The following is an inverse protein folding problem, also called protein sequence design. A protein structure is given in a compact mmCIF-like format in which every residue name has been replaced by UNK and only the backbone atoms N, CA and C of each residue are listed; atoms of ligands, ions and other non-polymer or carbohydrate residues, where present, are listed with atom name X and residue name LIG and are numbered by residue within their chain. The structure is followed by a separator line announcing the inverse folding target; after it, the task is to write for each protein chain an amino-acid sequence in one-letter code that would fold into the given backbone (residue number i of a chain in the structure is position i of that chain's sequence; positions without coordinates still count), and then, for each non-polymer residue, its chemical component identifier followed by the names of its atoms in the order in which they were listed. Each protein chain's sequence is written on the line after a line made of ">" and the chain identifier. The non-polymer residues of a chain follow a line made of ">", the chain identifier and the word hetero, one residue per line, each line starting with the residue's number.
data_IF_418695454932
#
_entry.id   IF_418695454932
#
_cell.length_a   1.000
_cell.length_b   1.000
_cell.length_c   1.000
_cell.angle_alpha   90.00
_cell.angle_beta   90.00
_cell.angle_gamma   90.00
#
_symmetry.space_group_name_H-M   'P 1'
#
loop_
_entity.id
_entity.type
_entity.pdbx_description
1 polymer ?
#
# COMPACT_ATOMS: atom_id res chain seq x y z
N UNK A 1 -7.78 -24.94 -5.83
CA UNK A 1 -8.08 -23.77 -5.42
C UNK A 1 -7.34 -23.10 -3.61
N UNK A 2 -6.80 -22.92 -3.07
CA UNK A 2 -6.78 -22.38 -1.69
C UNK A 2 -7.47 -21.50 -1.63
N UNK A 3 -8.34 -21.13 -0.55
CA UNK A 3 -9.35 -19.81 -0.19
C UNK A 3 -8.40 -18.62 0.16
N UNK A 4 -8.77 -17.95 -0.13
CA UNK A 4 -7.90 -16.26 0.21
C UNK A 4 -8.25 -16.26 1.75
N UNK A 5 -7.68 -15.80 2.70
CA UNK A 5 -7.20 -15.58 4.11
C UNK A 5 -7.30 -14.40 4.06
N UNK A 6 -6.41 -13.43 3.37
CA UNK A 6 -5.92 -11.74 4.03
C UNK A 6 -6.16 -11.25 2.66
N UNK A 7 -6.28 -9.75 2.51
CA UNK A 7 -5.91 -9.09 1.43
C UNK A 7 -4.61 -8.25 1.75
N UNK A 8 -3.66 -8.08 1.28
CA UNK A 8 -3.31 -7.06 1.54
C UNK A 8 -2.62 -6.08 0.09
N UNK A 9 -2.66 -4.92 0.74
CA UNK A 9 -3.11 -3.66 -0.30
C UNK A 9 -1.11 -3.17 0.09
N UNK A 10 -1.41 -3.27 -1.17
CA UNK A 10 0.33 -2.38 -1.82
C UNK A 10 0.00 -1.26 -2.74
N UNK A 11 0.36 0.22 -1.99
CA UNK A 11 0.85 1.36 -2.79
C UNK A 11 2.04 1.43 -3.74
N UNK A 12 1.20 2.84 -4.63
CA UNK A 12 2.31 2.61 -5.47
C UNK A 12 3.94 3.55 -5.11
N UNK A 13 4.58 3.64 -3.65
CA UNK A 13 5.57 3.91 -3.37
C UNK A 13 6.20 2.86 -3.00
N UNK A 14 5.46 1.40 -2.35
CA UNK A 14 5.77 0.05 -1.68
C UNK A 14 6.17 -0.97 -2.61
N UNK A 15 6.54 -0.36 -3.86
CA UNK A 15 6.83 -1.33 -4.92
C UNK A 15 8.04 -2.64 -4.58
N UNK A 16 8.29 -3.28 -3.45
CA UNK A 16 9.27 -4.29 -2.97
C UNK A 16 8.33 -5.22 -2.91
N UNK A 17 9.02 -6.71 -3.56
CA UNK A 17 8.55 -7.68 -3.47
C UNK A 17 8.77 -8.63 -1.60
N UNK A 18 9.44 -7.98 -0.99
CA UNK A 18 9.54 -8.08 0.35
C UNK A 18 9.53 -7.36 1.43
N UNK A 19 8.03 -6.42 0.84
CA UNK A 19 7.75 -4.97 2.07
C UNK A 19 6.99 -5.54 3.25
N UNK A 20 7.05 -4.98 4.05
CA UNK A 20 7.16 -5.66 5.84
C UNK A 20 5.18 -6.11 5.58
N UNK A 21 4.40 -5.21 4.85
CA UNK A 21 3.23 -6.28 4.67
C UNK A 21 2.62 -7.67 4.37
N UNK A 22 3.63 -8.00 3.31
CA UNK A 22 4.04 -8.75 2.72
C UNK A 22 4.59 -10.44 3.59
N UNK A 23 5.15 -10.04 4.52
CA UNK A 23 5.94 -11.03 5.57
C UNK A 23 4.84 -11.66 5.90
N UNK A 24 5.09 -13.20 5.84
CA UNK A 24 4.58 -14.49 6.46
C UNK A 24 3.05 -14.56 5.61
N UNK A 25 2.86 -13.59 4.80
CA UNK A 25 2.21 -13.88 3.57
C UNK A 25 2.28 -15.00 2.95
N UNK A 26 1.27 -15.77 2.14
CA UNK A 26 1.21 -16.98 1.67
C UNK A 26 0.77 -16.93 0.14
N UNK A 27 1.49 -16.85 -0.97
CA UNK A 27 0.90 -16.80 -2.14
C UNK A 27 -0.41 -16.66 -2.84
N UNK A 28 -0.43 -18.03 -2.41
CA UNK A 28 -2.08 -18.81 -2.67
C UNK A 28 -2.93 -18.63 -2.03
N UNK A 29 -2.92 -17.84 -0.47
CA UNK A 29 -3.81 -17.49 0.44
C UNK A 29 -3.85 -16.12 0.51
N UNK A 30 -3.19 -15.08 0.16
CA UNK A 30 -3.10 -13.64 0.18
C UNK A 30 -3.64 -13.12 -1.28
N UNK A 31 -4.39 -11.73 -1.68
CA UNK A 31 -5.01 -11.55 -2.39
C UNK A 31 -4.13 -9.92 -2.13
N UNK A 32 -2.94 -9.59 -2.85
CA UNK A 32 -2.43 -8.25 -3.24
C UNK A 32 -3.18 -7.54 -3.91
N UNK A 33 -3.70 -6.55 -3.10
CA UNK A 33 -4.57 -5.65 -3.95
C UNK A 33 -3.90 -4.23 -4.25
N UNK A 34 -4.00 -4.10 -5.76
CA UNK A 34 -3.18 -2.62 -5.86
C UNK A 34 -4.26 -1.79 -7.09
N UNK A 35 -4.06 -0.37 -6.63
CA UNK A 35 -5.09 0.46 -7.24
C UNK A 35 -4.76 1.98 -8.03
N UNK A 36 -4.63 2.39 -8.84
CA UNK A 36 -4.41 3.55 -9.36
C UNK A 36 -5.27 4.08 -9.71
N UNK A 37 -5.64 5.04 -8.54
CA UNK A 37 -6.57 6.08 -8.37
C UNK A 37 -6.63 7.56 -8.03
N UNK A 38 -7.74 8.17 -8.72
CA UNK A 38 -7.85 9.95 -8.99
C UNK A 38 -7.49 10.28 -7.69
N UNK A 39 -8.01 10.08 -6.73
CA UNK A 39 -7.56 10.82 -5.17
C UNK A 39 -5.74 10.69 -5.19
N UNK A 40 -5.30 9.91 -5.61
CA UNK A 40 -3.62 9.71 -5.19
C UNK A 40 -2.94 10.64 -6.51
N UNK A 41 -3.86 10.28 -7.67
CA UNK A 41 -3.25 10.74 -8.53
C UNK A 41 -3.68 12.53 -8.74
N UNK A 42 -4.75 13.25 -8.00
CA UNK A 42 -4.88 14.38 -8.56
C UNK A 42 -4.82 15.21 -6.96
N UNK A 43 -4.83 14.70 -6.01
CA UNK A 43 -4.21 15.61 -4.76
C UNK A 43 -3.67 16.83 -4.41
N UNK A 44 -2.42 16.76 -5.62
CA UNK A 44 -1.83 17.68 -6.07
C UNK A 44 -1.82 17.99 -7.42
N UNK A 45 -1.32 18.82 -8.17
CA UNK A 45 -0.93 18.96 -9.59
C UNK A 45 0.58 17.99 -9.98
N UNK A 46 0.30 16.84 -9.60
CA UNK A 46 1.48 15.79 -10.46
C UNK A 46 2.08 16.10 -11.59
N UNK A 47 3.37 16.26 -11.73
CA UNK A 47 3.64 16.36 -13.01
C UNK A 47 3.23 15.09 -13.79
N UNK A 48 3.01 14.94 -15.32
CA UNK A 48 2.78 14.24 -16.09
C UNK A 48 3.57 12.90 -16.37
N UNK A 49 4.71 13.22 -16.21
CA UNK A 49 5.91 12.04 -16.08
C UNK A 49 5.92 11.55 -14.80
N UNK A 50 6.02 11.92 -13.45
CA UNK A 50 5.80 11.36 -12.51
C UNK A 50 4.57 10.06 -12.40
N UNK A 51 3.14 10.38 -12.96
CA UNK A 51 2.44 9.51 -13.35
C UNK A 51 2.22 8.48 -13.93
N UNK A 52 2.89 9.07 -15.40
CA UNK A 52 2.73 7.61 -16.11
C UNK A 52 4.56 6.79 -15.69
N UNK A 53 5.26 7.46 -14.75
CA UNK A 53 6.04 6.47 -14.33
C UNK A 53 5.84 5.48 -12.89
N UNK A 54 5.23 6.40 -12.43
CA UNK A 54 4.29 5.54 -11.00
C UNK A 54 3.64 4.40 -11.54
N UNK A 55 2.49 4.85 -12.61
CA UNK A 55 1.64 3.73 -13.06
C UNK A 55 2.58 2.20 -13.64
N UNK A 56 3.35 2.91 -14.62
CA UNK A 56 4.20 1.88 -15.36
C UNK A 56 4.78 0.81 -14.27
N UNK A 57 5.45 1.27 -13.18
CA UNK A 57 6.31 0.66 -12.05
C UNK A 57 5.17 -0.43 -11.41
N UNK A 58 4.12 0.35 -11.20
CA UNK A 58 2.85 -0.59 -10.60
C UNK A 58 2.52 -1.85 -11.15
N UNK A 59 2.27 -1.20 -12.59
CA UNK A 59 1.58 -2.13 -13.62
C UNK A 59 3.00 -3.25 -13.56
N UNK A 60 4.13 -2.77 -14.38
CA UNK A 60 5.19 -4.03 -14.10
C UNK A 60 5.25 -4.67 -12.93
N UNK A 61 5.49 -4.04 -12.03
CA UNK A 61 5.53 -4.90 -10.12
C UNK A 61 4.40 -5.79 -10.12
N UNK A 62 3.35 -5.45 -10.60
CA UNK A 62 2.37 -6.25 -10.36
C UNK A 62 2.16 -7.87 -11.49
N UNK A 63 2.62 -7.56 -12.58
CA UNK A 63 3.11 -8.70 -13.11
C UNK A 63 4.07 -9.54 -12.61
N UNK A 64 5.01 -8.52 -11.99
CA UNK A 64 6.45 -9.78 -11.36
C UNK A 64 5.63 -10.53 -10.35
N UNK A 65 4.77 -10.03 -9.35
CA UNK A 65 4.11 -10.52 -7.82
C UNK A 65 3.28 -11.86 -8.54
N UNK A 66 2.67 -11.91 -10.00
CA UNK A 66 2.11 -12.56 -10.66
C UNK A 66 2.58 -14.12 -11.12
N UNK A 67 4.12 -13.81 -11.25
CA UNK A 67 5.17 -14.38 -11.70
C UNK A 67 5.50 -15.14 -10.82
N UNK A 68 5.69 -14.41 -9.62
CA UNK A 68 6.55 -15.44 -8.19
C UNK A 68 4.99 -15.85 -7.56
N UNK A 69 4.00 -15.91 -8.14
CA UNK A 69 2.56 -16.65 -7.78
C UNK A 69 1.88 -16.06 -6.89
N UNK A 70 1.99 -14.76 -6.70
CA UNK A 70 0.82 -14.18 -5.87
C UNK A 70 -0.58 -14.13 -6.24
N UNK A 71 -1.64 -13.81 -6.06
CA UNK A 71 -3.03 -13.75 -6.45
C UNK A 71 -2.98 -12.12 -6.57
N UNK A 72 -2.81 -11.42 -7.71
CA UNK A 72 -2.76 -9.62 -7.89
C UNK A 72 -4.00 -9.18 -8.44
N UNK A 73 -5.09 -8.74 -7.19
CA UNK A 73 -6.30 -7.76 -7.80
C UNK A 73 -5.35 -6.48 -8.07
N UNK A 74 -5.93 -6.21 -9.48
CA UNK A 74 -5.30 -4.49 -10.04
C UNK A 74 -6.06 -3.98 -10.59
N UNK A 75 -6.52 -2.87 -10.07
CA UNK A 75 -7.74 -2.01 -10.65
C UNK A 75 -6.61 -0.67 -11.06
N UNK A 76 -7.03 -0.59 -12.58
CA UNK A 76 -6.27 0.43 -13.17
C UNK A 76 -7.43 1.82 -13.40
N UNK A 77 -6.87 3.10 -13.51
CA UNK A 77 -7.25 4.14 -13.54
C UNK A 77 -8.02 4.38 -14.57
N UNK A 78 -8.03 3.48 -15.86
CA UNK A 78 -9.20 3.34 -16.63
C UNK A 78 -10.46 2.46 -16.15
N UNK A 79 -10.44 1.82 -15.12
CA UNK A 79 -11.27 1.03 -15.10
C UNK A 79 -12.69 1.50 -14.78
N UNK A 80 -13.69 1.45 -15.29
CA UNK A 80 -14.92 1.82 -15.70
C UNK A 80 -15.92 1.78 -14.08
N UNK A 81 -15.43 0.97 -13.29
CA UNK A 81 -15.41 0.50 -11.97
C UNK A 81 -14.87 1.17 -10.45
N UNK A 82 -13.41 1.88 -11.46
CA UNK A 82 -12.71 2.01 -10.39
C UNK A 82 -13.22 3.40 -9.40
N UNK A 83 -13.54 3.22 -7.73
CA UNK A 83 -14.02 4.36 -6.85
C UNK A 83 -13.42 5.00 -6.71
N UNK A 84 -11.89 5.50 -7.01
CA UNK A 84 -11.32 7.00 -7.55
C UNK A 84 -10.67 7.26 -6.37
N UNK A 85 -10.53 6.30 -4.66
CA UNK A 85 -9.69 5.86 -3.74
C UNK A 85 -9.43 5.04 -3.01
N UNK A 86 -8.29 4.81 -2.34
CA UNK A 86 -7.81 3.16 -2.08
C UNK A 86 -9.00 2.87 -1.17
N UNK A 87 -9.74 3.54 -0.24
CA UNK A 87 -10.78 3.05 0.98
C UNK A 87 -11.99 2.42 0.10
N UNK A 88 -12.13 3.11 -1.22
CA UNK A 88 -13.16 2.42 -2.14
C UNK A 88 -12.41 1.26 -2.55
N UNK A 89 -11.77 1.23 -3.04
CA UNK A 89 -11.23 -0.09 -3.54
C UNK A 89 -10.44 -1.80 -2.74
N UNK A 90 -10.56 -0.90 -1.46
CA UNK A 90 -10.52 -1.55 -0.33
C UNK A 90 -11.93 -2.41 0.06
N UNK A 91 -13.05 -1.52 -0.44
CA UNK A 91 -14.17 -1.56 0.09
C UNK A 91 -14.87 -2.56 -0.88
N UNK A 92 -14.47 -2.35 -2.40
CA UNK A 92 -14.70 -3.39 -3.42
C UNK A 92 -13.79 -4.58 -3.27
N UNK A 93 -12.25 -4.62 -2.88
CA UNK A 93 -11.96 -5.64 -2.89
C UNK A 93 -12.70 -7.13 -1.61
N UNK A 94 -12.87 -6.22 -1.32
CA UNK A 94 -13.73 -7.01 0.44
C UNK A 94 -14.97 -7.24 -0.17
N UNK A 95 -15.63 -6.61 -1.51
CA UNK A 95 -16.81 -7.12 -1.64
C UNK A 95 -17.22 -8.27 -2.26
N UNK A 96 -15.67 -7.88 -3.12
CA UNK A 96 -15.02 -9.49 -4.27
C UNK A 96 -14.19 -10.76 -3.56
N UNK A 97 -13.97 -10.41 -2.90
CA UNK A 97 -13.08 -11.83 -2.45
C UNK A 97 -13.74 -12.37 -0.76
N UNK A 98 -14.66 -11.71 -0.29
CA UNK A 98 -15.14 -11.37 1.32
C UNK A 98 -14.19 -10.58 2.12
N UNK A 99 -14.88 -10.59 3.26
CA UNK A 99 -14.36 -9.55 4.64
C UNK A 99 -13.47 -10.02 4.92
N UNK A 100 -12.13 -10.33 4.75
CA UNK A 100 -11.29 -10.40 5.28
C UNK A 100 -10.26 -9.62 5.98
N UNK A 101 -9.70 -10.09 6.65
CA UNK A 101 -8.75 -9.03 7.64
C UNK A 101 -7.52 -8.14 6.42
N UNK A 102 -7.76 -7.29 6.09
CA UNK A 102 -6.78 -6.10 5.35
C UNK A 102 -5.35 -5.93 6.01
N UNK A 103 -4.11 -6.44 5.62
CA UNK A 103 -2.55 -5.77 6.05
C UNK A 103 -2.17 -4.54 5.17
N UNK A 104 -1.24 -3.55 5.69
CA UNK A 104 -1.06 -2.42 4.50
C UNK A 104 -0.07 -2.45 6.07
N UNK A 105 1.30 -1.74 4.80
CA UNK A 105 2.66 -1.09 5.47
C UNK A 105 2.22 0.29 5.37
N UNK A 106 2.45 0.62 6.72
CA UNK A 106 2.48 2.44 7.11
C UNK A 106 2.70 3.00 5.71
N UNK A 107 1.93 4.25 5.11
CA UNK A 107 1.92 5.14 4.77
C UNK A 107 2.75 6.22 4.87
N UNK A 108 3.81 7.00 4.17
CA UNK A 108 4.73 7.50 4.08
C UNK A 108 3.84 9.13 3.81
N UNK A 109 2.42 9.81 4.45
CA UNK A 109 2.00 10.50 3.88
C UNK A 109 0.98 10.70 5.03
N UNK A 110 0.91 11.19 6.03
CA UNK A 110 0.15 11.52 7.13
C UNK A 110 -1.30 11.87 6.89
N UNK A 111 -1.75 12.35 5.42
CA UNK A 111 -3.23 11.99 5.16
C UNK A 111 -3.75 10.52 4.94
N UNK A 112 -2.95 10.06 4.28
CA UNK A 112 -2.85 8.77 4.34
C UNK A 112 -2.82 7.88 5.44
N UNK A 113 -2.18 8.22 6.05
CA UNK A 113 -2.32 7.82 7.67
C UNK A 113 -3.21 7.72 8.35
N UNK A 114 -4.12 8.55 8.16
CA UNK A 114 -5.36 9.01 9.23
C UNK A 114 -5.96 8.18 8.68
N UNK A 115 -6.16 8.32 6.69
CA UNK A 115 -7.48 7.82 6.32
C UNK A 115 -7.52 5.63 6.55
N UNK A 116 -6.22 5.57 6.72
CA UNK A 116 -6.04 3.97 7.25
C UNK A 116 -6.08 3.43 8.60
N UNK A 117 -5.98 4.58 9.24
CA UNK A 117 -6.60 4.15 11.03
C UNK A 117 -7.75 4.21 10.81
N UNK A 118 -8.85 4.63 9.79
CA UNK A 118 -10.11 4.51 10.00
C UNK A 118 -10.71 3.08 9.41
N UNK A 119 -10.03 2.23 8.23
CA UNK A 119 -10.15 1.35 8.16
C UNK A 119 -10.49 0.11 9.21
N UNK A 120 -11.66 -0.64 9.48
CA UNK A 120 -11.62 -1.36 9.93
C UNK A 120 -11.45 -3.23 9.58
N UNK A 121 -11.10 -3.88 10.50
CA UNK A 121 -10.44 -5.16 10.50
C UNK A 121 -9.06 -5.34 9.70
N UNK A 122 -7.92 -4.30 9.38
CA UNK A 122 -7.05 -2.96 9.03
C UNK A 122 -5.74 -3.71 10.10
N UNK A 123 -4.57 -4.22 9.91
CA UNK A 123 -3.78 -4.05 10.63
C UNK A 123 -2.09 -3.17 9.88
N UNK A 124 -2.15 -2.16 10.64
CA UNK A 124 -0.49 -1.10 10.43
C UNK A 124 0.35 -1.34 10.55
N UNK A 125 1.27 -2.35 9.38
CA UNK A 125 2.29 -2.66 9.68
C UNK A 125 4.00 -1.66 9.42
N UNK A 126 4.75 -2.03 10.80
CA UNK A 126 5.71 -0.44 10.03
C UNK A 126 6.60 -0.94 8.92
N UNK A 127 6.96 0.02 8.57
CA UNK A 127 7.97 0.20 7.04
C UNK A 127 9.41 0.06 7.92
N UNK A 128 9.59 -0.75 7.45
CA UNK A 128 11.32 -1.06 7.65
C UNK A 128 12.22 -1.18 6.45
N UNK A 129 11.71 -0.53 5.81
CA UNK A 129 12.82 -0.08 4.53
C UNK A 129 13.44 1.31 4.58
N UNK A 130 12.69 1.93 6.33
CA UNK A 130 13.94 3.06 6.51
C UNK A 130 14.84 1.96 7.56
N UNK A 131 15.84 3.28 8.34
CA UNK A 131 17.16 2.41 9.51
C UNK A 131 16.69 3.05 10.45
N UNK A 132 15.97 4.01 10.63
CA UNK A 132 15.02 4.12 11.96
C UNK A 132 13.76 4.27 12.11
N UNK A 133 12.84 3.39 12.65
CA UNK A 133 11.32 4.17 13.64
C UNK A 133 11.25 5.27 13.68
N UNK A 134 9.72 5.63 13.77
CA UNK A 134 9.54 6.74 14.33
C UNK A 134 9.58 6.79 16.02
N UNK A 135 10.07 5.80 16.62
CA UNK A 135 10.12 5.99 18.23
C UNK A 135 11.14 6.13 18.47
N UNK A 136 12.32 5.14 17.54
CA UNK A 136 13.62 5.91 17.69
C UNK A 136 14.38 6.86 17.40
N UNK A 137 13.60 7.51 16.16
CA UNK A 137 13.57 8.84 15.89
C UNK A 137 13.30 9.91 16.97
N UNK A 138 12.47 9.47 17.73
CA UNK A 138 11.91 10.87 18.95
C UNK A 138 12.58 10.61 19.94
N UNK A 139 13.05 9.07 20.67
CA UNK A 139 13.84 9.08 21.20
C UNK A 139 15.40 9.53 21.25
N UNK A 140 15.72 9.53 19.47
CA UNK A 140 16.91 10.45 19.34
C UNK A 140 16.74 11.83 19.58
N UNK A 141 15.44 12.75 19.10
CA UNK A 141 15.77 14.07 19.46
C UNK A 141 15.15 14.49 20.54
N UNK A 142 15.11 13.70 21.48
CA UNK A 142 14.15 14.36 22.54
C UNK A 142 15.56 15.02 23.66
N UNK A 143 15.24 15.74 24.47
CA UNK A 143 15.85 16.72 25.10
C UNK A 143 17.36 17.72 24.67
N UNK A 144 16.74 17.20 23.02
CA UNK A 144 17.96 18.06 21.73
C UNK A 144 16.99 19.75 21.87
N UNK A 145 18.21 20.52 21.94
CA UNK A 145 17.63 22.09 21.23
C UNK A 145 18.18 22.41 19.98
N UNK A 146 18.52 21.47 18.93
CA UNK A 146 18.77 21.75 18.23
C UNK A 146 19.22 19.74 17.54
N UNK A 147 17.98 20.06 16.26
CA UNK A 147 18.56 18.46 15.55
C UNK A 147 19.67 18.59 14.61
N UNK A 148 20.73 18.14 13.84
CA UNK A 148 21.79 18.51 12.93
C UNK A 148 21.74 17.02 12.72
N UNK A 149 21.79 16.65 10.98
CA UNK A 149 22.08 15.80 10.41
C UNK A 149 23.51 15.23 10.83
N UNK A 150 24.56 16.02 10.60
CA UNK A 150 25.67 15.81 10.93
C UNK A 150 26.29 14.89 12.11
#
# INVERSE_FOLDING_TARGET
>A
MTRASEIVLISGDQLTPGISSLRDASPGETILLMAEVAEEAGYVPHHRKKLAFLFSAMRHFAEEMRVQGWRVDYVRLDDPDNSGSLGGEVARARKRHGDLPLRVTEAGEWRLVETMRSWTNCTIIADDRFFSTPDQFAAWAEGRKTLRME
#
